data_IF_864822881133
#
_entry.id   IF_864822881133
#
_cell.length_a   1.000
_cell.length_b   1.000
_cell.length_c   1.000
_cell.angle_alpha   90.00
_cell.angle_beta   90.00
_cell.angle_gamma   90.00
#
_symmetry.space_group_name_H-M   'P 1'
#
loop_
_entity.id
_entity.type
_entity.pdbx_description
1 polymer ?
#
# COMPACT_ATOMS: atom_id res chain seq x y z
N UNK A 1 -17.46 13.66 2.07
CA UNK A 1 -16.59 14.54 1.47
C UNK A 1 -17.30 15.89 1.92
N UNK A 2 -16.83 16.74 2.70
CA UNK A 2 -17.16 17.95 3.50
C UNK A 2 -16.50 18.97 2.12
N UNK A 3 -15.53 19.07 1.36
CA UNK A 3 -14.84 19.88 0.59
C UNK A 3 -15.48 20.35 -0.48
N UNK A 4 -16.22 19.51 -1.10
CA UNK A 4 -16.79 19.52 -2.51
C UNK A 4 -18.66 20.70 -1.86
N UNK A 5 -18.71 20.42 -1.00
CA UNK A 5 -19.56 21.52 0.13
C UNK A 5 -19.41 22.75 -0.02
N UNK A 6 -18.21 23.31 -0.13
CA UNK A 6 -17.26 24.57 0.52
C UNK A 6 -16.81 25.09 -1.44
N UNK A 7 -16.80 24.41 -2.29
CA UNK A 7 -17.24 25.00 -3.77
C UNK A 7 -17.68 26.22 -3.92
N UNK A 8 -17.59 26.87 -4.56
CA UNK A 8 -18.49 27.99 -5.33
C UNK A 8 -19.69 27.00 -5.86
N UNK A 9 -20.34 27.80 -5.73
CA UNK A 9 -21.90 27.35 -6.38
C UNK A 9 -22.12 27.73 -7.67
N UNK A 10 -21.42 28.89 -7.99
CA UNK A 10 -21.57 28.45 -9.78
C UNK A 10 -20.04 28.48 -10.75
N UNK A 11 -19.16 27.69 -10.07
CA UNK A 11 -18.15 27.55 -10.53
C UNK A 11 -17.95 27.22 -11.78
N UNK A 12 -16.74 27.86 -12.61
CA UNK A 12 -16.80 27.30 -14.42
C UNK A 12 -16.25 26.48 -14.29
N UNK A 13 -14.91 26.18 -13.58
CA UNK A 13 -14.31 24.63 -13.49
C UNK A 13 -14.49 23.77 -12.71
N UNK A 14 -14.30 22.75 -13.84
CA UNK A 14 -14.17 21.42 -13.70
C UNK A 14 -13.16 20.95 -13.23
N UNK A 15 -12.69 20.76 -11.65
CA UNK A 15 -11.46 20.48 -11.36
C UNK A 15 -12.14 20.07 -9.81
N UNK A 16 -11.07 19.00 -9.09
CA UNK A 16 -11.58 18.79 -8.22
C UNK A 16 -10.60 19.14 -6.99
N UNK A 17 -9.47 19.67 -7.40
CA UNK A 17 -8.74 20.53 -6.13
C UNK A 17 -8.45 21.72 -6.78
N UNK A 18 -9.51 22.86 -6.06
CA UNK A 18 -9.67 23.61 -5.88
C UNK A 18 -8.65 25.37 -5.29
N UNK A 19 -8.27 25.88 -5.47
CA UNK A 19 -7.22 27.04 -5.13
C UNK A 19 -7.82 27.28 -3.65
N UNK A 20 -7.42 27.26 -2.16
CA UNK A 20 -7.63 27.71 -1.17
C UNK A 20 -7.97 29.16 -1.31
N UNK A 21 -8.46 30.03 -0.80
CA UNK A 21 -8.62 31.81 -0.64
C UNK A 21 -8.00 31.81 0.91
N UNK A 22 -7.09 33.16 0.87
CA UNK A 22 -6.48 33.70 1.97
C UNK A 22 -7.38 33.70 3.17
N UNK A 23 -8.56 34.38 2.73
CA UNK A 23 -9.53 34.50 4.39
C UNK A 23 -10.53 33.47 3.61
N UNK A 24 -10.87 32.96 4.02
CA UNK A 24 -12.50 32.17 3.94
C UNK A 24 -13.52 32.84 4.39
N UNK A 25 -14.75 33.10 3.02
CA UNK A 25 -15.89 33.99 3.92
C UNK A 25 -16.63 31.90 4.49
N UNK A 26 -17.76 32.59 5.27
CA UNK A 26 -18.72 31.60 6.12
C UNK A 26 -18.87 29.81 5.27
N UNK A 27 -19.19 30.44 3.73
CA UNK A 27 -20.11 29.27 3.30
C UNK A 27 -18.87 29.07 1.90
N UNK A 28 -17.93 29.91 1.38
CA UNK A 28 -17.24 29.54 0.01
C UNK A 28 -15.76 29.78 0.72
N UNK A 29 -14.81 28.89 0.83
CA UNK A 29 -13.40 28.82 1.20
C UNK A 29 -12.46 28.63 0.03
N UNK A 30 -13.04 28.32 -0.76
CA UNK A 30 -11.89 28.28 -2.52
C UNK A 30 -12.75 29.03 -3.91
N UNK A 31 -11.62 29.12 -4.04
CA UNK A 31 -11.56 30.14 -5.49
C UNK A 31 -11.94 29.04 -6.62
N UNK A 32 -12.62 29.82 -7.80
CA UNK A 32 -12.95 28.98 -9.00
C UNK A 32 -12.05 28.53 -9.48
N UNK A 33 -11.15 28.19 -9.62
CA UNK A 33 -10.01 27.89 -9.64
C UNK A 33 -8.72 26.58 -9.49
N UNK A 34 -8.32 25.86 -10.44
CA UNK A 34 -7.68 24.76 -9.93
C UNK A 34 -6.21 25.24 -9.25
N UNK A 35 -6.32 24.54 -8.61
CA UNK A 35 -4.65 24.05 -7.74
C UNK A 35 -3.60 24.15 -8.32
N UNK A 36 -2.53 25.17 -8.92
CA UNK A 36 -1.50 24.76 -9.39
C UNK A 36 -0.48 23.38 -9.59
N UNK A 37 -0.44 23.15 -10.49
CA UNK A 37 0.30 22.19 -10.62
C UNK A 37 1.72 21.62 -10.15
N UNK A 38 2.59 22.48 -9.46
CA UNK A 38 3.63 22.78 -9.03
C UNK A 38 3.36 22.34 -7.30
N UNK A 39 2.21 23.18 -7.00
CA UNK A 39 1.47 22.81 -5.67
C UNK A 39 1.06 21.69 -5.47
N UNK A 40 0.40 20.96 -6.66
CA UNK A 40 -0.11 19.52 -6.13
C UNK A 40 1.42 18.33 -6.13
N UNK A 41 2.05 18.63 -7.14
CA UNK A 41 3.23 17.93 -7.14
C UNK A 41 3.93 17.81 -6.05
N UNK A 42 4.27 19.17 -5.07
CA UNK A 42 4.95 19.08 -3.84
C UNK A 42 4.53 19.09 -2.87
N UNK A 43 2.90 18.78 -2.98
CA UNK A 43 1.86 18.38 -1.75
C UNK A 43 2.86 17.34 -0.61
N UNK A 44 2.58 16.33 -0.97
CA UNK A 44 3.76 15.01 -0.14
C UNK A 44 4.59 15.42 0.29
N UNK A 45 5.82 16.07 0.10
CA UNK A 45 7.01 16.38 0.04
C UNK A 45 6.62 17.25 1.36
N UNK A 46 5.86 18.77 1.07
CA UNK A 46 5.27 19.54 2.19
C UNK A 46 4.21 19.18 3.16
N UNK A 47 3.66 17.95 3.49
CA UNK A 47 3.04 17.26 4.45
C UNK A 47 3.86 16.67 4.93
N UNK A 48 4.93 15.72 4.85
CA UNK A 48 5.69 14.88 5.09
C UNK A 48 7.33 15.97 6.29
N UNK A 49 7.41 16.85 5.27
CA UNK A 49 8.04 17.69 6.39
C UNK A 49 7.17 18.78 7.41
N UNK A 50 6.21 19.18 6.89
CA UNK A 50 5.57 19.44 7.86
C UNK A 50 4.77 18.26 9.91
N UNK A 51 5.09 17.39 9.19
CA UNK A 51 4.75 16.53 10.00
C UNK A 51 6.10 15.59 10.95
N UNK A 52 6.96 16.77 10.01
CA UNK A 52 8.50 16.05 10.92
C UNK A 52 9.41 14.36 10.10
N UNK A 53 8.45 14.14 9.00
CA UNK A 53 9.00 12.64 8.57
C UNK A 53 10.16 13.14 7.76
N UNK A 54 10.96 12.65 8.36
CA UNK A 54 12.60 12.61 7.33
C UNK A 54 13.00 11.79 6.73
N UNK A 55 12.93 12.36 5.17
CA UNK A 55 13.50 11.83 3.72
C UNK A 55 13.08 12.42 2.74
N UNK A 56 12.63 11.74 1.65
CA UNK A 56 12.88 11.98 0.12
C UNK A 56 11.74 11.70 -0.19
N UNK A 57 10.27 11.88 0.17
CA UNK A 57 8.91 12.00 -0.31
C UNK A 57 7.82 12.57 -1.37
N UNK A 58 7.74 12.17 -2.34
CA UNK A 58 7.15 12.65 -3.46
C UNK A 58 5.63 11.75 -3.66
N UNK A 59 5.30 12.57 -4.62
CA UNK A 59 3.58 11.87 -4.51
C UNK A 59 3.77 10.77 -5.24
N UNK A 60 4.61 10.35 -6.14
CA UNK A 60 5.24 8.36 -6.42
C UNK A 60 5.60 7.98 -4.85
N UNK A 61 6.23 8.51 -4.36
CA UNK A 61 6.57 7.85 -2.61
C UNK A 61 5.02 6.97 -2.38
N UNK A 62 3.69 8.17 -2.55
CA UNK A 62 3.05 7.76 -2.02
C UNK A 62 2.42 7.00 -2.87
N UNK A 63 2.11 7.09 -4.26
CA UNK A 63 1.35 6.24 -5.07
C UNK A 63 2.53 4.42 -4.88
N UNK A 64 3.67 4.23 -4.72
CA UNK A 64 4.01 3.24 -4.41
C UNK A 64 3.48 2.61 -2.95
N UNK A 65 3.59 3.69 -2.02
CA UNK A 65 3.00 3.00 -0.63
C UNK A 65 0.95 2.44 -0.57
N UNK A 66 0.44 3.37 -1.22
CA UNK A 66 -0.17 2.74 -1.62
C UNK A 66 -0.84 1.81 -2.70
N UNK A 67 -0.22 1.35 -2.99
CA UNK A 67 -0.23 0.35 -4.18
C UNK A 67 0.55 -1.15 -3.53
N UNK A 68 1.80 -1.32 -2.29
CA UNK A 68 2.02 -1.66 -1.71
C UNK A 68 1.32 -2.28 -0.54
N UNK A 69 0.37 -1.54 -0.06
CA UNK A 69 -0.33 -1.55 0.67
C UNK A 69 -1.94 -2.43 0.02
N UNK A 70 -2.52 -2.30 -0.84
CA UNK A 70 -3.26 -3.09 -1.49
C UNK A 70 -2.77 -4.27 -1.76
N UNK A 71 -1.84 -4.60 -2.34
CA UNK A 71 -1.05 -6.24 -2.94
C UNK A 71 -0.73 -6.83 -1.23
N UNK A 72 -0.57 -5.98 0.05
CA UNK A 72 -0.60 -6.84 1.23
C UNK A 72 -1.77 -7.05 2.21
N UNK A 73 -3.12 -6.27 1.37
CA UNK A 73 -4.49 -6.55 1.45
C UNK A 73 -5.41 -7.86 0.79
N UNK A 74 -4.53 -7.97 -0.05
CA UNK A 74 -4.75 -9.07 -1.06
C UNK A 74 -5.89 -8.72 -2.20
N UNK A 75 -5.79 -7.27 -2.49
CA UNK A 75 -6.33 -6.84 -3.97
C UNK A 75 -6.31 -6.88 -4.88
N UNK A 76 -7.17 -7.64 -6.04
CA UNK A 76 -6.81 -8.32 -6.81
C UNK A 76 -5.92 -7.21 -8.26
N UNK A 77 -4.51 -7.58 -8.79
CA UNK A 77 -3.68 -6.61 -9.24
C UNK A 77 -4.63 -5.84 -10.11
N UNK A 78 -5.38 -6.31 -11.15
CA UNK A 78 -6.35 -5.47 -11.97
C UNK A 78 -7.10 -4.15 -11.51
N UNK A 79 -7.46 -4.05 -9.96
CA UNK A 79 -8.02 -2.97 -9.71
C UNK A 79 -7.05 -2.20 -8.86
N UNK A 80 -5.68 -2.62 -8.51
CA UNK A 80 -4.48 -1.78 -8.39
C UNK A 80 -3.91 -1.54 -9.45
N UNK A 81 -3.87 -1.84 -10.75
CA UNK A 81 -3.44 -1.19 -11.89
C UNK A 81 -4.48 -0.01 -12.40
N UNK A 82 -5.72 -0.27 -12.54
CA UNK A 82 -6.85 0.66 -12.94
C UNK A 82 -6.75 1.92 -11.26
N UNK A 83 -6.42 2.07 -9.94
CA UNK A 83 -6.93 2.80 -9.19
C UNK A 83 -5.61 3.46 -9.28
N UNK A 84 -4.28 2.65 -9.59
CA UNK A 84 -2.65 3.36 -9.54
C UNK A 84 -3.01 3.97 -11.05
N UNK A 85 -3.46 4.19 -12.35
CA UNK A 85 -3.12 4.55 -13.39
C UNK A 85 -1.81 4.07 -13.91
N UNK A 86 -1.34 2.42 -14.02
CA UNK A 86 -0.78 2.07 -14.49
C UNK A 86 -1.09 1.41 -15.87
N UNK A 87 -0.07 1.43 -16.80
CA UNK A 87 -0.88 0.61 -18.21
C UNK A 87 0.08 -0.47 -18.47
N UNK A 88 1.08 -0.48 -17.66
CA UNK A 88 1.79 -1.61 -17.77
C UNK A 88 2.17 -2.51 -16.20
N UNK A 89 2.71 -4.00 -16.68
CA UNK A 89 3.13 -4.67 -15.15
C UNK A 89 4.00 -3.79 -14.47
N UNK A 90 4.40 -2.42 -14.35
CA UNK A 90 5.51 -1.77 -13.43
C UNK A 90 5.05 -1.96 -12.20
N UNK A 91 3.64 -2.40 -11.67
CA UNK A 91 2.82 -1.52 -10.62
C UNK A 91 3.36 -3.24 -9.68
N UNK A 92 3.84 -4.06 -10.74
CA UNK A 92 4.78 -5.56 -9.81
C UNK A 92 5.85 -4.85 -9.42
N UNK A 93 6.80 -3.70 -9.37
CA UNK A 93 7.41 -3.20 -8.24
C UNK A 93 7.26 -3.57 -7.07
N UNK A 94 6.17 -3.17 -6.69
CA UNK A 94 5.24 -2.90 -5.78
C UNK A 94 5.09 -3.52 -4.86
N UNK A 95 4.92 -4.92 -6.01
CA UNK A 95 4.74 -6.45 -4.93
C UNK A 95 5.97 -6.52 -3.94
N UNK A 96 6.12 -5.86 -2.70
CA UNK A 96 7.10 -6.32 -1.96
C UNK A 96 6.44 -7.45 -0.55
N UNK A 97 7.00 -8.66 -0.65
CA UNK A 97 6.87 -9.86 0.44
C UNK A 97 7.27 -9.62 1.30
N UNK A 98 6.17 -9.43 2.44
CA UNK A 98 6.45 -9.64 3.47
C UNK A 98 6.71 -10.07 4.29
N UNK A 99 7.77 -10.08 5.54
CA UNK A 99 8.30 -11.56 6.40
C UNK A 99 7.46 -11.99 6.83
N UNK A 100 6.09 -11.85 6.90
CA UNK A 100 4.71 -12.93 7.30
C UNK A 100 4.06 -13.07 6.09
N UNK A 101 4.48 -12.99 4.90
CA UNK A 101 3.99 -13.42 3.62
C UNK A 101 5.30 -14.64 3.61
N UNK A 102 5.76 -14.62 3.51
CA UNK A 102 7.56 -15.81 3.89
C UNK A 102 7.14 -16.22 4.82
N UNK A 103 6.73 -15.99 5.75
CA UNK A 103 6.36 -17.50 7.21
C UNK A 103 5.38 -18.13 6.97
N UNK A 104 4.74 -17.89 6.14
CA UNK A 104 3.30 -18.37 5.85
C UNK A 104 3.87 -19.51 4.90
N UNK A 105 4.50 -19.14 3.67
CA UNK A 105 5.20 -20.11 2.55
C UNK A 105 5.90 -20.76 3.44
N UNK A 106 6.89 -20.56 3.91
CA UNK A 106 7.65 -21.71 4.89
C UNK A 106 6.82 -22.35 5.30
N UNK A 107 5.36 -22.46 6.44
CA UNK A 107 4.57 -22.91 6.96
C UNK A 107 3.81 -23.73 6.15
N UNK A 108 3.95 -23.61 4.97
CA UNK A 108 2.66 -24.30 3.94
C UNK A 108 4.08 -25.19 3.36
N UNK A 109 5.09 -24.97 2.75
CA UNK A 109 5.80 -25.97 2.12
C UNK A 109 6.38 -27.15 3.36
N UNK A 110 6.45 -27.00 4.70
CA UNK A 110 7.02 -27.35 5.85
C UNK A 110 5.75 -28.45 6.10
N UNK A 111 4.42 -28.26 6.36
CA UNK A 111 3.81 -29.13 6.46
C UNK A 111 3.36 -30.04 4.90
N UNK A 112 3.99 -29.40 3.65
CA UNK A 112 3.63 -31.01 3.33
C UNK A 112 4.88 -31.81 3.01
N UNK A 113 5.73 -31.73 3.81
CA UNK A 113 6.62 -32.76 4.30
C UNK A 113 6.62 -33.99 4.98
N UNK A 114 5.76 -33.82 5.91
CA UNK A 114 5.52 -34.97 6.96
C UNK A 114 4.31 -36.21 6.03
N UNK A 115 4.13 -36.41 5.17
CA UNK A 115 3.25 -37.41 4.53
C UNK A 115 4.06 -39.08 4.31
N UNK A 116 5.68 -38.81 4.46
CA UNK A 116 6.20 -40.24 4.11
C UNK A 116 7.08 -40.83 5.45
N UNK A 117 6.44 -41.74 6.23
CA UNK A 117 6.46 -43.35 6.54
C UNK A 117 8.37 -42.85 7.52
N UNK A 118 7.73 -43.59 8.76
CA UNK A 118 8.74 -44.36 9.88
C UNK A 118 7.93 -44.90 10.62
N UNK A 119 6.99 -45.75 10.41
CA UNK A 119 6.84 -46.91 11.64
C UNK A 119 7.62 -47.91 10.31
N UNK A 120 8.08 -48.66 11.45
CA UNK A 120 8.83 -49.98 11.56
C UNK A 120 10.48 -49.74 11.43
N UNK A 121 10.76 -49.97 12.64
CA UNK A 121 11.71 -50.55 13.17
C UNK A 121 12.69 -50.59 14.43
N UNK A 122 11.37 -51.43 15.28
CA UNK A 122 11.90 -51.64 16.56
C UNK A 122 11.78 -53.31 16.58
N UNK A 123 13.35 -53.44 15.87
CA UNK A 123 12.85 -55.02 15.91
C UNK A 123 13.92 -55.41 17.43
N UNK A 124 12.87 -55.78 18.32
CA UNK A 124 13.13 -56.59 19.50
C UNK A 124 13.38 -57.63 20.09
N UNK A 125 14.60 -58.20 20.54
CA UNK A 125 15.49 -58.84 20.75
C UNK A 125 16.79 -59.18 20.79
N UNK A 126 18.02 -60.15 21.80
CA UNK A 126 17.95 -60.32 23.39
C UNK A 126 19.03 -59.53 23.69
N UNK A 127 19.07 -59.30 24.90
CA UNK A 127 20.20 -59.90 26.21
C UNK A 127 21.32 -59.55 26.15
N UNK A 128 21.69 -58.71 27.16
CA UNK A 128 22.92 -59.02 28.04
C UNK A 128 24.61 -59.44 27.92
N UNK A 129 25.61 -58.79 27.77
CA UNK A 129 26.65 -58.96 28.50
C UNK A 129 27.38 -59.74 29.52
N UNK A 130 28.41 -60.75 29.21
CA UNK A 130 28.67 -61.29 29.59
C UNK A 130 30.44 -61.07 30.24
N UNK A 131 30.23 -60.76 31.66
CA UNK A 131 31.94 -61.26 32.06
C UNK A 131 31.50 -60.83 33.95
#
# INVERSE_FOLDING_TARGET
>A
MKSIALHPKNGTVDAFYLRPKKIPCSDVWYCDSPVGIHTIQSTVKRLCQSAGIIGYFTNHSLRATSATRLYQAGVDEQLITEKTGHRSNAVRAYKRTSDAQQASVSSVLHSGSKKHKLEELVDTSPSKFKQ
#
